data_IF_488638609209
#
_entry.id   IF_488638609209
#
_cell.length_a   1.000
_cell.length_b   1.000
_cell.length_c   1.000
_cell.angle_alpha   90.00
_cell.angle_beta   90.00
_cell.angle_gamma   90.00
#
_symmetry.space_group_name_H-M   'P 1'
#
loop_
_entity.id
_entity.type
_entity.pdbx_description
1 polymer ?
#
# COMPACT_ATOMS: atom_id res chain seq x y z
N UNK A 1 4.98 -18.38 -22.92
CA UNK A 1 4.64 -17.38 -22.96
C UNK A 1 5.73 -16.57 -21.70
N UNK A 2 6.20 -15.66 -21.79
CA UNK A 2 6.99 -15.00 -20.19
C UNK A 2 5.97 -14.38 -20.01
N UNK A 3 5.78 -13.88 -18.55
CA UNK A 3 5.29 -13.42 -17.64
C UNK A 3 4.90 -11.99 -18.28
N UNK A 4 3.95 -11.30 -18.61
CA UNK A 4 3.17 -9.94 -19.11
C UNK A 4 4.48 -9.52 -18.37
N UNK A 5 5.37 -8.39 -18.97
CA UNK A 5 6.14 -7.42 -17.88
C UNK A 5 4.91 -6.23 -17.48
N UNK A 6 5.16 -5.85 -16.83
CA UNK A 6 4.41 -4.73 -16.01
C UNK A 6 4.71 -3.59 -17.02
N UNK A 7 3.34 -3.06 -17.28
CA UNK A 7 3.46 -2.04 -18.11
C UNK A 7 3.48 -0.77 -16.76
N UNK A 8 4.17 0.36 -16.99
CA UNK A 8 4.81 1.16 -15.71
C UNK A 8 2.98 2.15 -15.86
N UNK A 9 2.35 2.30 -14.92
CA UNK A 9 0.92 2.94 -14.78
C UNK A 9 1.40 4.51 -14.66
N UNK A 10 0.66 5.91 -15.18
CA UNK A 10 1.13 6.72 -15.04
C UNK A 10 1.67 7.45 -13.37
N UNK A 11 0.82 7.08 -12.41
CA UNK A 11 0.90 7.59 -11.16
C UNK A 11 2.53 6.81 -10.70
N UNK A 12 3.45 5.82 -11.40
CA UNK A 12 4.34 5.48 -11.20
C UNK A 12 5.82 6.27 -10.76
N UNK A 13 5.63 6.91 -11.40
CA UNK A 13 6.86 8.13 -11.69
C UNK A 13 7.15 9.06 -10.69
N UNK A 14 5.82 9.37 -10.29
CA UNK A 14 5.04 10.24 -8.72
C UNK A 14 5.34 9.44 -7.96
N UNK A 15 4.62 8.42 -7.48
CA UNK A 15 4.91 7.41 -6.35
C UNK A 15 6.69 7.28 -6.17
N UNK A 16 7.13 6.58 -7.43
CA UNK A 16 8.76 7.10 -7.09
C UNK A 16 9.72 7.69 -6.55
N UNK A 17 9.29 8.72 -6.78
CA UNK A 17 9.32 10.53 -6.02
C UNK A 17 8.99 10.74 -4.74
N UNK A 18 7.85 10.13 -4.21
CA UNK A 18 7.34 10.47 -3.04
C UNK A 18 7.99 9.60 -1.90
N UNK A 19 7.72 8.29 -2.33
CA UNK A 19 8.18 7.18 -1.37
C UNK A 19 9.42 8.00 -0.68
N UNK A 20 10.64 8.21 -1.02
CA UNK A 20 11.92 8.78 -0.32
C UNK A 20 11.51 10.21 0.24
N UNK A 21 10.38 11.09 -0.05
CA UNK A 21 10.51 12.12 0.59
C UNK A 21 9.29 12.47 1.41
N UNK A 22 8.23 11.11 1.54
CA UNK A 22 7.09 11.81 2.24
C UNK A 22 6.96 10.42 3.62
N UNK A 23 6.74 10.54 4.90
CA UNK A 23 6.34 9.55 5.97
C UNK A 23 5.05 8.57 5.15
N UNK A 24 3.99 9.33 4.71
CA UNK A 24 2.79 8.51 4.09
C UNK A 24 2.43 9.29 3.21
N UNK A 25 1.83 8.39 2.13
CA UNK A 25 0.77 8.45 0.91
C UNK A 25 -0.21 8.30 0.98
N UNK A 26 -1.63 8.61 0.59
CA UNK A 26 -2.97 8.10 0.20
C UNK A 26 -3.09 8.38 -1.16
N UNK A 27 -2.72 7.07 -1.46
CA UNK A 27 -3.99 6.28 -2.81
C UNK A 27 -5.28 6.58 -3.30
N UNK A 28 -5.60 7.95 -3.67
CA UNK A 28 -6.93 7.70 -3.90
C UNK A 28 -7.77 7.49 -5.74
N UNK A 29 -8.88 7.21 -6.01
CA UNK A 29 -9.55 6.94 -7.23
C UNK A 29 -10.83 6.40 -6.91
N UNK A 30 -11.19 6.45 -8.20
CA UNK A 30 -12.80 5.69 -8.40
C UNK A 30 -12.00 4.02 -7.91
N UNK A 31 -13.38 3.49 -7.63
CA UNK A 31 -13.77 1.95 -7.82
C UNK A 31 -13.24 1.45 -8.93
N UNK A 32 -12.33 0.36 -8.78
CA UNK A 32 -11.63 -0.37 -10.06
C UNK A 32 -10.42 -0.17 -10.95
N UNK A 33 -10.02 1.37 -10.55
CA UNK A 33 -8.92 1.52 -10.93
C UNK A 33 -7.28 1.15 -11.23
N UNK A 34 -7.55 0.06 -9.83
CA UNK A 34 -6.61 -0.53 -9.60
C UNK A 34 -5.71 0.05 -8.50
N UNK A 35 -5.71 0.43 -7.30
CA UNK A 35 -5.28 1.53 -6.50
C UNK A 35 -4.38 0.39 -5.63
N UNK A 36 -5.36 -0.37 -5.01
CA UNK A 36 -4.36 -1.66 -4.33
C UNK A 36 -3.77 -2.05 -5.28
N UNK A 37 -3.71 -3.04 -6.45
CA UNK A 37 -2.64 -2.98 -7.21
C UNK A 37 -1.34 -2.30 -7.32
N UNK A 38 -2.14 -0.80 -7.44
CA UNK A 38 -0.79 -0.58 -7.58
C UNK A 38 0.49 -0.41 -6.25
N UNK A 39 -0.59 -0.21 -4.89
CA UNK A 39 0.04 0.46 -3.98
C UNK A 39 0.88 -0.90 -3.49
N UNK A 40 0.39 -2.53 -3.52
CA UNK A 40 0.89 -3.67 -3.20
C UNK A 40 2.47 -3.82 -3.84
N UNK A 41 2.12 -3.34 -4.84
CA UNK A 41 3.80 -3.75 -5.72
C UNK A 41 4.67 -3.34 -5.28
N UNK A 42 4.26 -2.24 -4.30
CA UNK A 42 5.69 -1.17 -3.91
C UNK A 42 5.73 -1.37 -2.06
N UNK A 43 5.32 -2.07 -1.20
CA UNK A 43 5.27 -2.67 -0.25
C UNK A 43 5.62 -3.63 0.65
N UNK A 44 6.24 -3.55 1.06
CA UNK A 44 6.85 -5.20 2.03
C UNK A 44 6.15 -6.00 2.38
N UNK A 45 4.87 -4.92 3.03
CA UNK A 45 3.64 -5.38 3.93
C UNK A 45 2.66 -4.97 3.61
N UNK A 46 1.32 -5.85 3.31
CA UNK A 46 0.21 -4.99 3.96
C UNK A 46 -0.74 -5.49 5.33
N UNK A 47 -1.24 -4.53 5.81
CA UNK A 47 -2.51 -4.60 6.18
C UNK A 47 -3.96 -4.40 6.19
N UNK A 48 -4.83 -5.37 6.22
CA UNK A 48 -6.04 -5.47 5.10
C UNK A 48 -7.06 -5.04 6.43
N UNK A 49 -7.33 -3.99 6.28
CA UNK A 49 -8.74 -3.34 7.37
C UNK A 49 -9.80 -3.88 7.03
N UNK A 50 -10.20 -4.83 5.68
CA UNK A 50 -11.29 -6.04 5.63
C UNK A 50 -11.06 -7.04 6.56
N UNK A 51 -10.04 -7.24 7.43
CA UNK A 51 -9.42 -8.45 8.53
C UNK A 51 -10.18 -7.45 9.34
N UNK A 52 -11.30 -8.14 10.12
CA UNK A 52 -11.53 -7.64 11.55
C UNK A 52 -10.57 -7.73 12.69
N UNK A 53 -9.32 -8.73 12.93
CA UNK A 53 -8.66 -8.53 13.36
C UNK A 53 -7.34 -7.69 13.28
N UNK A 54 -7.46 -7.39 11.95
CA UNK A 54 -6.23 -6.61 11.57
C UNK A 54 -6.31 -5.47 12.54
N UNK A 55 -8.01 -4.74 12.27
CA UNK A 55 -8.14 -3.93 12.83
C UNK A 55 -8.67 -3.76 14.17
N UNK A 56 -9.10 -4.59 14.91
CA UNK A 56 -8.54 -5.12 16.53
C UNK A 56 -7.10 -4.56 16.97
N UNK A 57 -6.39 -5.18 16.27
CA UNK A 57 -4.97 -5.21 16.51
C UNK A 57 -4.69 -3.75 16.29
N UNK A 58 -4.87 -2.99 15.70
CA UNK A 58 -4.29 -1.55 15.27
C UNK A 58 -4.99 -0.61 16.47
N UNK A 59 -6.18 -0.75 16.46
CA UNK A 59 -6.95 -0.07 17.59
C UNK A 59 -6.45 -0.97 18.99
N UNK A 60 -5.68 -1.77 19.09
CA UNK A 60 -5.01 -2.02 20.25
C UNK A 60 -3.96 -2.31 20.63
N UNK A 61 -2.99 -2.04 19.57
CA UNK A 61 -1.99 -1.32 19.55
C UNK A 61 -1.15 -0.70 18.02
N UNK A 62 -1.23 0.52 17.96
CA UNK A 62 -1.21 1.48 17.38
C UNK A 62 0.09 1.19 16.23
N UNK A 63 1.27 0.63 17.26
CA UNK A 63 2.64 0.65 16.51
C UNK A 63 3.13 0.15 16.04
N UNK A 64 1.94 -0.93 15.75
CA UNK A 64 2.01 -2.40 14.70
C UNK A 64 2.20 -2.00 13.34
N UNK A 65 2.30 -0.55 13.48
CA UNK A 65 1.99 -0.09 11.60
C UNK A 65 3.21 0.27 11.15
N UNK A 66 4.19 1.04 12.36
CA UNK A 66 5.98 0.91 12.18
C UNK A 66 7.03 -0.06 12.19
N UNK A 67 6.07 -1.51 13.07
CA UNK A 67 6.83 -2.28 13.63
C UNK A 67 6.90 -3.19 12.11
N UNK A 68 7.82 -3.58 11.82
CA UNK A 68 8.24 -5.09 10.42
C UNK A 68 8.82 -4.32 9.60
N UNK A 69 8.84 -5.23 8.18
CA UNK A 69 9.04 -4.60 7.10
C UNK A 69 7.95 -3.46 6.21
N UNK A 70 8.86 -2.60 5.89
CA UNK A 70 8.94 -1.26 5.27
C UNK A 70 8.87 -1.45 4.22
N UNK A 71 8.54 -0.60 2.92
CA UNK A 71 6.97 0.26 3.73
C UNK A 71 5.48 -0.39 3.61
N UNK A 72 4.82 -0.34 4.64
CA UNK A 72 3.56 -0.89 4.74
C UNK A 72 2.28 -0.20 4.09
N UNK A 73 1.55 -1.00 3.45
CA UNK A 73 -0.02 -0.61 2.82
C UNK A 73 -1.03 -1.44 3.94
N UNK A 74 -1.80 0.18 4.30
CA UNK A 74 -3.20 -0.20 4.85
C UNK A 74 -3.94 -0.19 3.92
N UNK A 75 -4.64 -1.16 3.49
CA UNK A 75 -5.76 -1.29 3.02
C UNK A 75 -6.91 -1.34 3.36
N UNK A 76 -7.91 -0.78 2.32
CA UNK A 76 -9.38 -0.57 2.66
C UNK A 76 -9.41 0.09 4.20
N UNK A 77 -8.84 0.70 4.58
CA UNK A 77 -9.30 1.59 5.65
C UNK A 77 -10.26 2.63 5.58
#
# INVERSE_FOLDING_TARGET
MSPDRYLPRIVDAELSLLFPALDAISIEGARGVGKTRTASGRVARVLDCQVPQVVELLEARPESLTDGAQPVLIDEW
#
